data_IF_811883857937
#
_entry.id   IF_811883857937
#
_cell.length_a   1.000
_cell.length_b   1.000
_cell.length_c   1.000
_cell.angle_alpha   90.00
_cell.angle_beta   90.00
_cell.angle_gamma   90.00
#
_symmetry.space_group_name_H-M   'P 1'
#
loop_
_entity.id
_entity.type
_entity.pdbx_description
1 polymer ?
#
# COMPACT_ATOMS: atom_id res chain seq x y z
N UNK A 1 6.77 -0.87 40.49
CA UNK A 1 7.11 0.35 40.33
C UNK A 1 7.13 0.65 38.55
N UNK A 2 6.01 0.20 38.00
CA UNK A 2 5.48 0.30 36.57
C UNK A 2 6.82 1.04 35.46
N UNK A 3 7.54 1.33 34.86
CA UNK A 3 7.50 2.20 33.66
C UNK A 3 8.51 1.71 32.46
N UNK A 4 8.15 0.96 31.69
CA UNK A 4 8.86 0.73 30.34
C UNK A 4 7.47 0.93 29.35
N UNK A 5 7.07 1.67 28.95
CA UNK A 5 6.28 1.71 27.46
C UNK A 5 7.69 1.94 26.37
N UNK A 6 8.12 0.44 26.48
CA UNK A 6 8.98 -0.02 25.40
C UNK A 6 7.84 0.36 23.94
N UNK A 7 7.65 1.38 23.64
CA UNK A 7 7.18 1.29 21.60
C UNK A 7 8.41 0.85 21.19
N UNK A 8 9.07 -0.24 21.30
CA UNK A 8 9.35 -1.46 19.92
C UNK A 8 8.12 -1.57 18.98
N UNK A 9 7.86 -0.40 18.50
CA UNK A 9 7.48 -0.69 17.33
C UNK A 9 8.60 -1.70 16.08
N UNK A 10 8.34 -2.88 16.36
CA UNK A 10 9.46 -3.91 16.10
C UNK A 10 9.37 -3.61 14.36
N UNK A 11 10.67 -2.99 13.84
CA UNK A 11 10.73 -2.19 12.56
C UNK A 11 11.00 -3.80 11.37
N UNK A 12 10.67 -4.61 11.71
CA UNK A 12 10.64 -5.61 10.63
C UNK A 12 10.64 -5.77 9.36
N UNK A 13 10.98 -5.72 8.58
CA UNK A 13 11.35 -5.51 7.02
C UNK A 13 9.76 -5.52 6.75
N UNK A 14 9.04 -4.27 6.56
CA UNK A 14 7.85 -4.44 6.00
C UNK A 14 7.70 -5.32 4.70
N UNK A 15 6.79 -5.85 4.23
CA UNK A 15 6.46 -6.86 3.57
C UNK A 15 6.13 -5.60 2.02
N UNK A 16 7.39 -6.67 0.87
CA UNK A 16 6.91 -6.08 -0.30
C UNK A 16 5.97 -7.08 -1.04
N UNK A 17 5.09 -7.01 -1.98
CA UNK A 17 3.68 -7.30 -2.40
C UNK A 17 4.40 -7.53 -3.67
N UNK A 18 4.46 -8.47 -4.58
CA UNK A 18 4.93 -8.07 -5.60
C UNK A 18 3.35 -8.25 -6.54
N UNK A 19 2.94 -7.30 -7.08
CA UNK A 19 1.38 -7.18 -7.82
C UNK A 19 1.46 -7.85 -9.50
N UNK A 20 2.76 -8.33 -10.01
CA UNK A 20 3.02 -8.76 -11.36
C UNK A 20 4.74 -9.00 -11.68
N UNK A 21 5.08 -8.89 -12.82
CA UNK A 21 6.43 -8.96 -13.35
C UNK A 21 6.98 -7.67 -13.25
N UNK A 22 6.56 -6.77 -12.94
CA UNK A 22 6.93 -5.45 -13.56
C UNK A 22 6.25 -4.21 -12.58
N UNK A 23 5.52 -4.92 -11.24
CA UNK A 23 5.31 -3.74 -10.54
C UNK A 23 5.30 -4.54 -8.53
N UNK A 24 5.59 -3.74 -7.99
CA UNK A 24 5.56 -3.99 -6.61
C UNK A 24 4.98 -3.04 -5.77
N UNK A 25 4.72 -2.72 -4.77
CA UNK A 25 3.91 -2.47 -3.28
C UNK A 25 4.28 -2.67 -2.44
N UNK A 26 5.57 -1.66 -1.78
CA UNK A 26 5.91 -2.06 -0.80
C UNK A 26 5.54 -0.70 1.01
N UNK A 27 4.83 -1.31 1.94
CA UNK A 27 4.63 -0.60 2.65
C UNK A 27 5.68 -0.13 2.99
N UNK A 28 5.80 0.98 3.53
CA UNK A 28 7.12 1.74 4.16
C UNK A 28 6.62 2.22 5.50
N UNK A 29 5.38 2.75 5.81
CA UNK A 29 5.24 2.97 7.56
C UNK A 29 3.86 2.86 7.63
N UNK A 30 3.12 3.03 8.45
CA UNK A 30 1.74 2.93 8.98
C UNK A 30 1.59 3.70 10.04
N UNK A 31 0.53 4.32 10.09
CA UNK A 31 0.67 5.40 11.29
C UNK A 31 -1.44 5.48 12.21
N UNK A 32 -1.05 5.18 13.11
CA UNK A 32 -2.68 5.41 13.96
C UNK A 32 -2.43 6.81 14.03
N UNK A 33 -3.75 6.82 13.71
CA UNK A 33 -4.37 8.74 14.17
C UNK A 33 -5.27 8.27 15.34
N UNK A 34 -5.66 9.55 15.78
CA UNK A 34 -6.87 9.98 16.75
C UNK A 34 -7.84 9.86 16.57
N UNK A 35 -8.71 9.01 17.24
CA UNK A 35 -10.41 8.53 16.48
C UNK A 35 -10.12 7.20 15.34
N UNK A 36 -8.88 6.53 15.71
CA UNK A 36 -9.19 4.61 15.30
C UNK A 36 -8.89 4.90 13.39
N UNK A 37 -8.19 5.54 12.94
CA UNK A 37 -8.03 5.95 11.50
C UNK A 37 -6.48 5.66 11.36
N UNK A 38 -6.49 4.86 10.44
CA UNK A 38 -5.41 4.17 9.93
C UNK A 38 -4.18 4.43 8.85
N UNK A 39 -3.03 5.48 8.60
CA UNK A 39 -2.57 5.66 7.19
C UNK A 39 -1.51 4.61 7.31
N UNK A 40 -1.78 3.87 5.76
CA UNK A 40 -0.84 2.98 4.83
C UNK A 40 -0.10 4.52 4.51
N UNK A 41 1.45 4.75 4.40
CA UNK A 41 2.26 5.32 3.26
C UNK A 41 3.16 3.65 2.42
N UNK A 42 2.92 4.06 1.43
CA UNK A 42 3.41 2.58 0.62
C UNK A 42 3.98 3.30 -0.73
N UNK A 43 5.58 2.58 -0.71
CA UNK A 43 5.41 2.70 -2.49
C UNK A 43 5.28 1.88 -3.42
N UNK A 44 4.60 2.24 -4.28
CA UNK A 44 4.09 1.70 -5.35
C UNK A 44 5.02 1.94 -6.22
N UNK A 45 6.02 0.99 -6.88
CA UNK A 45 7.11 0.94 -7.42
C UNK A 45 7.01 -0.10 -9.22
N UNK A 46 7.37 0.74 -10.47
CA UNK A 46 6.56 0.12 -11.35
C UNK A 46 8.15 -0.09 -12.39
N UNK A 47 8.96 -1.00 -12.52
CA UNK A 47 10.19 -1.27 -13.58
C UNK A 47 9.75 -1.54 -14.66
N UNK A 48 10.44 -1.14 -15.59
CA UNK A 48 10.75 -2.28 -16.79
C UNK A 48 12.00 -2.17 -17.33
N UNK A 49 12.37 -3.49 -17.74
CA UNK A 49 13.84 -3.87 -17.52
C UNK A 49 14.63 -3.50 -18.88
N UNK A 50 13.89 -2.21 -20.22
CA UNK A 50 14.64 -1.52 -20.96
C UNK A 50 13.67 -0.92 -21.31
N UNK A 51 13.42 0.51 -20.98
CA UNK A 51 12.53 1.86 -21.98
C UNK A 51 12.90 3.32 -21.61
N UNK A 52 13.42 3.90 -22.56
CA UNK A 52 13.10 5.30 -22.15
C UNK A 52 11.93 6.49 -22.23
N UNK A 53 11.82 7.56 -22.78
CA UNK A 53 11.04 8.39 -22.04
C UNK A 53 9.68 8.21 -22.41
N UNK A 54 9.42 7.64 -23.08
CA UNK A 54 8.00 7.33 -23.92
C UNK A 54 7.32 5.89 -23.16
N UNK A 55 7.82 5.67 -22.00
CA UNK A 55 7.20 4.46 -20.91
C UNK A 55 6.64 5.56 -19.94
N UNK A 56 7.42 6.88 -19.09
CA UNK A 56 6.91 7.13 -18.61
C UNK A 56 5.40 7.96 -18.70
N UNK A 57 4.72 8.48 -20.04
CA UNK A 57 3.98 9.13 -20.39
C UNK A 57 3.05 8.20 -20.26
N UNK A 58 3.37 6.41 -21.01
CA UNK A 58 2.28 5.26 -20.88
C UNK A 58 1.65 5.39 -19.29
N UNK A 59 2.43 5.24 -18.45
CA UNK A 59 2.11 5.06 -16.91
C UNK A 59 1.65 6.49 -16.15
N UNK A 60 1.30 7.66 -17.02
CA UNK A 60 1.15 8.83 -16.09
C UNK A 60 0.01 8.68 -15.17
N UNK A 61 -0.49 9.13 -13.96
CA UNK A 61 -1.44 8.88 -13.56
C UNK A 61 -2.07 7.18 -12.96
N UNK A 62 -1.22 6.57 -12.89
CA UNK A 62 -1.93 5.39 -12.83
C UNK A 62 -1.46 5.28 -10.99
N UNK A 63 -1.17 6.09 -10.46
CA UNK A 63 -0.93 5.81 -9.22
C UNK A 63 -2.67 6.24 -8.72
N UNK A 64 -3.60 6.67 -8.91
CA UNK A 64 -4.48 7.48 -8.57
C UNK A 64 -5.51 5.93 -9.07
N UNK A 65 -5.19 4.99 -9.41
CA UNK A 65 -5.98 3.52 -9.65
C UNK A 65 -5.42 2.64 -8.69
N UNK A 66 -4.73 2.60 -7.89
CA UNK A 66 -4.16 1.88 -6.95
C UNK A 66 -4.77 2.07 -6.02
N UNK A 67 -5.58 0.82 -5.34
CA UNK A 67 -6.61 0.26 -4.41
C UNK A 67 -5.97 -0.38 -3.47
N UNK A 68 -6.29 -0.53 -1.72
CA UNK A 68 -6.45 -1.19 -1.45
C UNK A 68 -8.30 -1.72 -1.02
N UNK A 69 -8.42 -3.10 -1.28
CA UNK A 69 -9.59 -3.96 -1.07
C UNK A 69 -10.32 -4.59 -0.11
N UNK A 70 -11.48 -4.42 0.41
CA UNK A 70 -11.58 -5.12 1.45
C UNK A 70 -13.14 -5.73 1.65
N UNK A 71 -13.15 -7.27 2.05
CA UNK A 71 -14.14 -7.94 1.85
C UNK A 71 -15.02 -7.64 2.20
N UNK A 72 -16.55 -7.27 1.59
CA UNK A 72 -17.83 -6.52 2.59
C UNK A 72 -17.32 -5.39 2.56
N UNK A 73 -16.53 -4.73 1.91
CA UNK A 73 -16.40 -3.46 2.37
C UNK A 73 -16.30 -2.46 1.16
N UNK A 74 -15.47 -3.13 0.06
CA UNK A 74 -15.10 -2.54 -1.12
C UNK A 74 -13.88 -1.92 -1.55
N UNK A 75 -13.41 -0.99 -2.27
CA UNK A 75 -12.04 -0.83 -2.51
C UNK A 75 -12.14 1.16 -1.94
N UNK A 76 -10.71 1.09 -1.16
CA UNK A 76 -9.98 2.66 -0.96
C UNK A 76 -8.81 2.67 -1.79
N UNK A 77 -9.60 3.96 -2.41
CA UNK A 77 -7.95 4.39 -3.37
C UNK A 77 -7.04 5.19 -2.65
N UNK A 78 -5.78 5.38 -3.31
CA UNK A 78 -4.80 5.82 -2.43
C UNK A 78 -4.48 7.01 -3.05
N UNK A 79 -4.25 8.37 -2.40
CA UNK A 79 -3.52 9.61 -2.59
C UNK A 79 -2.38 9.74 -2.70
N UNK A 80 -1.98 10.07 -3.79
CA UNK A 80 -0.11 10.29 -4.10
C UNK A 80 0.09 11.60 -3.29
N UNK A 81 1.18 11.59 -2.69
CA UNK A 81 2.04 12.21 -1.85
C UNK A 81 3.15 13.28 -2.14
N UNK A 82 4.01 12.43 -3.17
CA UNK A 82 5.16 12.86 -4.16
C UNK A 82 5.08 14.20 -4.18
N UNK A 83 6.15 15.04 -3.87
CA UNK A 83 6.38 16.42 -3.56
C UNK A 83 6.66 16.83 -5.71
N UNK A 84 6.94 15.48 -6.44
CA UNK A 84 7.45 16.15 -7.41
C UNK A 84 8.18 14.45 -8.46
N UNK A 85 7.98 14.02 -9.28
CA UNK A 85 8.59 13.00 -10.18
C UNK A 85 10.13 13.33 -10.04
N UNK A 86 10.94 12.42 -10.00
CA UNK A 86 12.67 12.59 -10.05
C UNK A 86 12.86 12.19 -10.85
N UNK A 87 13.25 12.86 -12.24
CA UNK A 87 13.87 11.93 -13.64
C UNK A 87 15.44 11.60 -13.52
N UNK A 88 15.80 10.66 -14.70
CA UNK A 88 14.77 10.03 -15.50
C UNK A 88 15.13 8.54 -14.92
N UNK A 89 14.11 8.12 -13.89
CA UNK A 89 14.65 6.74 -13.40
C UNK A 89 14.15 5.89 -14.33
N UNK A 90 14.50 4.77 -14.19
CA UNK A 90 14.07 3.22 -14.41
C UNK A 90 13.21 2.52 -14.31
N UNK A 91 12.65 3.43 -13.52
CA UNK A 91 11.18 2.91 -13.00
C UNK A 91 10.57 4.27 -12.48
N UNK A 92 9.18 3.88 -12.30
CA UNK A 92 8.04 4.46 -11.79
C UNK A 92 7.83 4.52 -10.53
N UNK A 93 7.69 5.64 -9.50
CA UNK A 93 7.95 5.46 -8.18
C UNK A 93 7.16 6.44 -7.29
N UNK A 94 5.82 5.92 -6.90
CA UNK A 94 4.96 6.66 -6.36
C UNK A 94 4.82 6.54 -5.10
N UNK A 95 4.69 7.27 -3.39
CA UNK A 95 4.18 7.00 -2.03
C UNK A 95 2.58 7.57 -2.47
N UNK A 96 2.09 6.68 -1.91
CA UNK A 96 0.66 6.67 -1.49
C UNK A 96 0.24 6.45 -0.07
N UNK A 97 -0.91 7.44 0.09
CA UNK A 97 -1.66 7.19 1.28
C UNK A 97 -3.12 6.73 1.37
N UNK A 98 -3.38 5.74 1.99
CA UNK A 98 -4.43 5.26 1.89
C UNK A 98 -5.11 5.64 3.61
N UNK A 99 -6.03 6.28 3.88
CA UNK A 99 -6.77 6.22 5.15
C UNK A 99 -8.24 5.40 4.82
N UNK A 100 -7.88 4.34 6.31
CA UNK A 100 -8.95 3.51 6.85
C UNK A 100 -9.47 3.99 7.75
N UNK A 101 -11.13 3.98 7.80
CA UNK A 101 -12.35 4.38 9.22
C UNK A 101 -12.05 2.87 10.46
N UNK A 102 -12.74 3.11 10.90
CA UNK A 102 -13.66 2.15 12.15
C UNK A 102 -14.02 1.18 11.58
N UNK A 103 -15.29 1.35 10.10
CA UNK A 103 -16.00 -0.21 9.89
C UNK A 103 -14.32 -0.88 9.19
N UNK A 104 -13.60 -0.57 8.24
CA UNK A 104 -13.02 -1.00 7.22
C UNK A 104 -11.73 -1.34 8.53
N UNK A 105 -11.46 -1.24 9.58
CA UNK A 105 -10.31 -1.69 10.81
C UNK A 105 -11.09 -3.12 11.61
N UNK A 106 -12.54 -2.63 11.64
CA UNK A 106 -13.01 -3.65 12.33
C UNK A 106 -13.72 -4.74 11.65
N UNK A 107 -13.89 -4.80 10.54
CA UNK A 107 -13.78 -6.25 9.72
C UNK A 107 -12.42 -6.92 8.83
N UNK A 108 -11.49 -6.08 8.54
CA UNK A 108 -10.32 -6.33 9.00
C UNK A 108 -9.84 -7.44 9.78
N UNK A 109 -10.25 -6.89 11.42
CA UNK A 109 -9.97 -7.22 12.24
C UNK A 109 -10.65 -8.48 12.66
N UNK A 110 -11.96 -8.77 11.84
CA UNK A 110 -12.73 -9.82 12.05
C UNK A 110 -12.40 -10.80 11.05
N UNK A 111 -11.45 -10.80 10.45
CA UNK A 111 -10.69 -11.80 9.91
C UNK A 111 -10.82 -11.68 8.09
N UNK A 112 -11.59 -10.71 7.24
CA UNK A 112 -11.97 -10.51 6.59
C UNK A 112 -10.58 -10.46 5.23
N UNK A 113 -11.14 -10.75 4.24
CA UNK A 113 -9.58 -10.69 3.36
C UNK A 113 -9.62 -9.34 3.16
N UNK A 114 -8.03 -9.10 3.39
CA UNK A 114 -7.57 -7.70 2.21
C UNK A 114 -6.17 -7.63 1.22
N UNK A 115 -6.54 -7.01 0.52
CA UNK A 115 -5.48 -7.04 -0.83
C UNK A 115 -5.07 -5.57 -1.37
N UNK A 116 -4.24 -5.52 -1.83
CA UNK A 116 -3.80 -4.02 -2.80
C UNK A 116 -4.10 -4.65 -4.57
N UNK A 117 -4.61 -3.66 -5.22
CA UNK A 117 -4.18 -3.79 -6.55
C UNK A 117 -4.18 -2.33 -7.43
N UNK A 118 -4.34 -2.54 -8.77
CA UNK A 118 -4.03 -1.58 -9.54
C UNK A 118 -5.71 -2.26 -10.84
N UNK A 119 -6.58 -1.09 -10.85
CA UNK A 119 -7.80 -1.33 -11.58
C UNK A 119 -7.74 0.00 -13.01
N UNK A 120 -6.29 -0.44 -13.51
CA UNK A 120 -6.27 0.73 -14.60
C UNK A 120 -5.82 -0.52 -15.79
N UNK A 121 -6.62 0.33 -17.02
CA UNK A 121 -6.77 -0.81 -18.59
C UNK A 121 -5.53 -0.95 -18.82
N UNK A 122 -4.16 -0.59 -18.31
CA UNK A 122 -2.78 -0.11 -18.73
C UNK A 122 -2.33 -1.52 -17.43
N UNK A 123 -2.28 -1.76 -16.48
CA UNK A 123 -2.22 -2.88 -15.87
C UNK A 123 -3.47 -2.84 -14.88
N UNK A 124 -3.74 -3.96 -14.95
CA UNK A 124 -4.75 -4.75 -14.14
C UNK A 124 -4.35 -5.93 -13.38
N UNK A 125 -4.26 -5.49 -12.02
CA UNK A 125 -3.54 -6.69 -11.17
C UNK A 125 -3.89 -6.44 -10.06
N UNK A 126 -3.75 -7.48 -8.91
CA UNK A 126 -3.84 -7.91 -7.61
C UNK A 126 -3.22 -8.63 -6.68
N UNK A 127 -3.02 -8.83 -5.61
CA UNK A 127 -2.75 -9.67 -4.67
C UNK A 127 -2.81 -9.04 -3.13
N UNK A 128 -3.21 -10.97 -2.95
CA UNK A 128 -4.25 -10.98 -1.71
C UNK A 128 -3.39 -10.72 -0.27
N UNK A 129 -3.22 -9.90 0.35
CA UNK A 129 -2.42 -10.05 1.55
C UNK A 129 -2.84 -11.16 2.62
N UNK A 130 -1.30 -11.99 2.92
CA UNK A 130 -1.24 -13.40 3.58
C UNK A 130 -2.01 -12.69 4.86
N UNK A 131 -2.78 -13.71 5.87
CA UNK A 131 -2.84 -13.15 6.93
C UNK A 131 -2.19 -12.80 8.44
N UNK A 132 -0.91 -13.81 8.25
CA UNK A 132 0.40 -13.66 8.85
C UNK A 132 0.80 -11.97 8.87
N UNK A 133 0.29 -11.32 7.53
CA UNK A 133 0.88 -10.22 7.39
C UNK A 133 0.02 -9.30 7.85
N UNK A 134 -1.27 -9.28 8.09
CA UNK A 134 -2.50 -8.59 8.29
C UNK A 134 -2.22 -8.68 10.01
N UNK A 135 -2.34 -9.61 10.85
CA UNK A 135 -1.77 -9.46 11.80
C UNK A 135 -0.91 -9.31 12.63
N UNK A 136 0.30 -8.52 11.65
CA UNK A 136 1.17 -7.72 12.24
C UNK A 136 1.19 -6.41 11.79
N UNK A 137 0.48 -5.75 10.45
CA UNK A 137 -0.62 -4.45 10.34
C UNK A 137 -1.67 -4.12 11.11
N UNK A 138 -2.60 -4.59 11.48
CA UNK A 138 -4.06 -4.05 12.40
C UNK A 138 -3.78 -5.23 13.85
N UNK A 139 -3.00 -5.78 13.87
CA UNK A 139 -3.04 -6.24 15.35
C UNK A 139 -4.71 -7.47 15.54
N UNK A 140 -4.77 -8.63 14.75
CA UNK A 140 -5.52 -9.55 15.04
C UNK A 140 -5.72 -10.75 15.35
N UNK A 141 -5.83 -10.75 16.59
CA UNK A 141 -5.82 -11.59 17.63
C UNK A 141 -6.48 -13.14 16.87
#
# INVERSE_FOLDING_TARGET
MMRATDSGHDQGVLPTLGLGPHATLRIESFKPHAGNELTFELRFNITADHMGERWQGRYAGIEDHVYAEIEGLGRVHGVCIDEQPTPPAQSITHRLRFTFDNDHLAVIRAGAEFGFGVDDDRMRVGVRVKRQILQRLFGTS
#
